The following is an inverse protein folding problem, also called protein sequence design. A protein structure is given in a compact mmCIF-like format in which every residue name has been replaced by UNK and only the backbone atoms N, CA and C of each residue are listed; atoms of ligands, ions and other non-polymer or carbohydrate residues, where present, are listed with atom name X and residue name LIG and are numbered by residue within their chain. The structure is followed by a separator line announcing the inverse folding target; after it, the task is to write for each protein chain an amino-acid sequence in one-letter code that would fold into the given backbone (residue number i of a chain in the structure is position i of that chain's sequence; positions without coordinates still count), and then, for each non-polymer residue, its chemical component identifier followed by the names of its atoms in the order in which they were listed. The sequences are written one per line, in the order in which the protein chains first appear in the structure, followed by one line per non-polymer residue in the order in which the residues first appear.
data_IF_405738703892
#
_entry.id   IF_405738703892
#
_cell.length_a   1.000
_cell.length_b   1.000
_cell.length_c   1.000
_cell.angle_alpha   90.00
_cell.angle_beta   90.00
_cell.angle_gamma   90.00
#
_symmetry.space_group_name_H-M   'P 1'
#
loop_
_entity.id
_entity.type
_entity.pdbx_description
1 polymer ?
#
# COMPACT_ATOMS: atom_id res chain seq x y z
N UNK A 1 23.16 36.74 -4.14
CA UNK A 1 21.25 36.24 -3.91
C UNK A 1 21.96 35.08 -4.51
N UNK A 2 22.58 34.74 -5.68
CA UNK A 2 23.01 33.43 -6.57
C UNK A 2 23.25 32.64 -6.31
N UNK A 3 24.48 32.57 -5.44
CA UNK A 3 25.18 31.31 -4.95
C UNK A 3 24.31 29.86 -4.21
N UNK A 4 23.47 30.38 -3.72
CA UNK A 4 22.86 29.56 -2.80
C UNK A 4 21.64 28.90 -4.05
N UNK A 5 21.48 29.50 -5.02
CA UNK A 5 20.39 28.30 -6.14
C UNK A 5 21.70 27.46 -6.98
N UNK A 6 22.94 27.60 -6.91
CA UNK A 6 23.60 27.40 -7.93
C UNK A 6 24.05 25.68 -7.16
N UNK A 7 24.16 25.61 -5.50
CA UNK A 7 24.22 24.65 -4.85
C UNK A 7 23.25 23.41 -4.60
N UNK A 8 22.00 23.68 -4.88
CA UNK A 8 21.01 23.11 -4.56
C UNK A 8 20.65 22.30 -5.79
N UNK A 9 21.38 22.57 -7.12
CA UNK A 9 21.37 22.30 -8.61
C UNK A 9 22.12 21.38 -8.53
N UNK A 10 23.52 21.53 -8.33
CA UNK A 10 24.58 20.43 -8.03
C UNK A 10 24.02 19.27 -7.28
N UNK A 11 23.47 19.60 -6.39
CA UNK A 11 23.18 18.56 -5.39
C UNK A 11 22.56 17.65 -5.83
N UNK A 12 21.45 17.90 -6.84
CA UNK A 12 20.26 17.55 -7.09
C UNK A 12 20.66 16.37 -8.78
N UNK A 13 21.72 16.85 -9.52
CA UNK A 13 22.29 16.39 -10.64
C UNK A 13 23.18 15.40 -9.79
N UNK A 14 23.71 15.34 -9.03
CA UNK A 14 24.98 14.46 -8.16
C UNK A 14 23.71 13.51 -7.86
N UNK A 15 22.73 13.63 -6.98
CA UNK A 15 21.94 12.79 -6.70
C UNK A 15 21.35 11.79 -7.51
N UNK A 16 20.72 12.52 -9.24
CA UNK A 16 20.26 12.18 -9.97
C UNK A 16 21.75 10.98 -10.62
N UNK A 17 22.71 11.24 -10.70
CA UNK A 17 23.61 11.01 -11.58
C UNK A 17 24.21 9.47 -10.41
N UNK A 18 24.26 9.19 -8.87
CA UNK A 18 23.96 8.30 -8.13
C UNK A 18 22.91 7.47 -8.60
N UNK A 19 21.95 7.82 -8.31
CA UNK A 19 20.65 7.26 -8.74
C UNK A 19 20.97 6.23 -10.18
N UNK A 20 21.36 7.05 -11.07
CA UNK A 20 21.73 6.61 -12.69
C UNK A 20 22.66 5.66 -12.35
N UNK A 21 23.70 5.63 -11.55
CA UNK A 21 24.53 4.85 -11.51
C UNK A 21 24.64 3.12 -10.74
N UNK A 22 23.49 3.15 -9.80
CA UNK A 22 22.89 2.21 -9.39
C UNK A 22 21.79 1.60 -10.43
N UNK A 23 21.35 2.15 -11.30
CA UNK A 23 20.56 1.21 -12.30
C UNK A 23 21.13 0.97 -13.13
N UNK A 24 22.48 0.98 -13.57
CA UNK A 24 23.38 -0.40 -14.22
C UNK A 24 23.44 -1.52 -13.61
N UNK A 25 23.40 -1.86 -12.71
CA UNK A 25 22.87 -3.07 -11.35
C UNK A 25 21.73 -4.13 -12.01
N UNK A 26 21.32 -4.04 -13.24
CA UNK A 26 20.28 -5.25 -13.82
C UNK A 26 20.64 -6.71 -13.44
N UNK A 27 20.34 -7.21 -12.66
CA UNK A 27 20.88 -8.62 -12.31
C UNK A 27 20.19 -9.36 -14.01
N UNK A 28 21.58 -9.30 -14.31
CA UNK A 28 22.04 -10.09 -16.04
C UNK A 28 22.49 -11.79 -15.40
N UNK A 29 21.19 -12.42 -14.82
CA UNK A 29 21.60 -13.99 -14.47
C UNK A 29 20.63 -14.42 -15.09
N UNK A 30 21.01 -16.02 -15.02
CA UNK A 30 20.06 -17.19 -15.78
C UNK A 30 18.81 -17.12 -14.78
N UNK A 31 18.72 -17.04 -13.66
CA UNK A 31 17.76 -16.73 -12.29
C UNK A 31 16.64 -15.26 -12.60
N UNK A 32 17.32 -14.44 -12.85
CA UNK A 32 16.87 -13.10 -12.97
C UNK A 32 15.38 -13.10 -13.44
N UNK A 33 14.29 -12.84 -12.35
CA UNK A 33 13.02 -12.92 -12.19
C UNK A 33 12.74 -11.88 -13.40
N UNK A 34 11.79 -11.81 -14.28
CA UNK A 34 11.30 -10.38 -14.66
C UNK A 34 10.48 -9.57 -14.14
N UNK A 35 9.79 -9.87 -13.43
CA UNK A 35 8.81 -9.25 -12.26
C UNK A 35 9.79 -8.33 -11.37
N UNK A 36 11.04 -8.63 -11.28
CA UNK A 36 12.07 -7.84 -9.97
C UNK A 36 13.72 -7.27 -10.72
N UNK A 37 13.68 -6.88 -11.69
CA UNK A 37 15.13 -7.06 -12.34
C UNK A 37 16.08 -6.01 -11.52
N UNK A 38 15.17 -5.45 -9.95
CA UNK A 38 15.98 -4.31 -9.07
C UNK A 38 16.24 -5.24 -8.10
N UNK A 39 15.79 -6.41 -8.31
CA UNK A 39 16.06 -7.51 -6.72
C UNK A 39 17.02 -7.07 -5.83
N UNK A 40 18.10 -7.04 -6.06
CA UNK A 40 19.67 -6.26 -5.00
C UNK A 40 18.92 -4.99 -4.29
N UNK A 41 18.61 -3.72 -4.86
CA UNK A 41 18.64 -3.06 -4.63
C UNK A 41 17.38 -3.25 -3.60
N UNK A 42 16.24 -3.60 -4.47
CA UNK A 42 14.94 -3.80 -3.72
C UNK A 42 14.97 -4.85 -2.23
N UNK A 43 16.06 -5.55 -2.18
CA UNK A 43 16.26 -6.42 -0.87
C UNK A 43 16.93 -5.46 0.16
N UNK A 44 17.93 -4.71 -0.44
CA UNK A 44 18.73 -4.14 0.72
C UNK A 44 17.39 -3.05 1.24
N UNK A 45 17.08 -2.76 0.77
CA UNK A 45 15.42 -1.47 1.11
C UNK A 45 14.94 -2.27 2.01
N UNK A 46 14.44 -3.17 1.51
CA UNK A 46 13.62 -4.12 2.07
C UNK A 46 14.12 -4.22 3.42
N UNK A 47 15.37 -4.77 3.28
CA UNK A 47 15.97 -5.01 4.67
C UNK A 47 16.12 -3.76 5.58
N UNK A 48 16.32 -2.58 4.80
CA UNK A 48 16.32 -1.29 6.31
C UNK A 48 15.03 -1.44 6.44
N UNK A 49 14.08 -1.13 5.95
CA UNK A 49 12.38 -1.16 6.05
C UNK A 49 12.02 -2.34 7.20
N UNK A 50 12.73 -3.75 7.20
CA UNK A 50 12.65 -4.01 8.36
C UNK A 50 13.52 -4.01 9.41
N UNK A 51 14.57 -3.42 9.21
CA UNK A 51 15.13 -2.79 10.66
C UNK A 51 14.67 -1.86 11.22
N UNK A 52 13.91 -0.83 10.44
CA UNK A 52 13.54 0.36 11.20
C UNK A 52 12.13 -0.08 11.54
N UNK A 53 11.33 -1.00 11.26
CA UNK A 53 10.08 -2.04 11.89
C UNK A 53 10.32 -2.67 13.50
N UNK A 54 11.16 -3.59 13.16
CA UNK A 54 11.65 -3.90 14.28
C UNK A 54 11.87 -3.28 15.29
N UNK A 55 12.97 -2.49 15.47
CA UNK A 55 13.28 -1.46 16.30
C UNK A 55 12.65 -0.44 16.70
N UNK A 56 11.58 0.30 15.61
CA UNK A 56 11.14 1.53 16.42
C UNK A 56 9.27 1.10 15.81
N UNK A 57 8.77 0.71 14.77
CA UNK A 57 7.40 0.72 14.61
C UNK A 57 6.79 -0.44 15.38
N UNK A 58 7.13 -1.56 15.16
CA UNK A 58 7.04 -2.97 15.68
C UNK A 58 6.61 -2.34 17.61
N UNK A 59 7.90 -2.23 18.23
CA UNK A 59 7.49 -2.15 19.33
C UNK A 59 6.22 -1.11 19.82
N UNK A 60 6.39 0.43 19.49
CA UNK A 60 5.65 1.20 19.39
C UNK A 60 4.06 0.77 19.04
N UNK A 61 4.03 0.00 18.17
CA UNK A 61 2.30 -0.44 17.57
C UNK A 61 2.33 -1.28 18.69
N UNK A 62 2.87 -2.66 19.13
CA UNK A 62 2.27 -3.62 20.54
C UNK A 62 1.76 -2.82 21.66
N UNK A 63 3.07 -1.55 21.97
CA UNK A 63 2.60 -0.74 23.12
C UNK A 63 0.83 -0.37 22.44
N UNK A 64 1.23 0.27 21.42
CA UNK A 64 -0.48 0.92 21.22
C UNK A 64 -1.29 -0.08 21.09
N UNK A 65 -1.41 -1.29 20.68
CA UNK A 65 -2.08 -2.21 20.89
C UNK A 65 -2.70 -2.80 22.13
N UNK A 66 -1.48 -3.12 23.09
CA UNK A 66 -1.76 -3.28 24.59
C UNK A 66 -2.45 -2.41 25.34
N UNK A 67 -2.50 -0.99 25.38
CA UNK A 67 -2.46 0.06 26.17
C UNK A 67 -4.43 0.68 25.85
N UNK A 68 -4.49 0.64 24.60
CA UNK A 68 -5.54 0.67 23.52
C UNK A 68 -6.80 -0.35 23.91
N UNK A 69 -7.91 0.52 24.71
CA UNK A 69 -9.12 -0.79 24.19
C UNK A 69 -9.57 -1.06 22.75
N UNK A 70 -10.23 -1.63 22.55
CA UNK A 70 -10.46 -2.18 21.30
C UNK A 70 -11.42 -1.70 20.24
N UNK A 71 -12.74 -0.83 21.23
CA UNK A 71 -13.57 -0.10 20.74
C UNK A 71 -13.03 1.06 19.93
N UNK A 72 -11.47 1.96 20.51
CA UNK A 72 -10.69 3.01 20.12
C UNK A 72 -9.96 2.92 19.23
N UNK A 73 -9.36 1.41 19.76
CA UNK A 73 -8.33 0.65 17.73
C UNK A 73 -9.60 1.04 16.79
N UNK A 74 -10.91 0.46 16.99
CA UNK A 74 -11.29 0.12 15.94
C UNK A 74 -12.39 1.87 15.54
N UNK A 75 -12.68 2.25 16.43
CA UNK A 75 -13.14 3.85 15.75
C UNK A 75 -11.40 4.72 15.22
N UNK A 76 -10.12 4.67 15.72
CA UNK A 76 -9.68 5.20 14.66
C UNK A 76 -8.95 4.67 13.72
N UNK A 77 -9.13 3.61 12.72
CA UNK A 77 -9.34 2.46 11.96
C UNK A 77 -10.20 3.22 10.80
N UNK A 78 -11.96 2.87 11.49
CA UNK A 78 -13.08 3.53 10.81
C UNK A 78 -12.58 4.83 10.73
N UNK A 79 -12.24 6.08 11.05
CA UNK A 79 -12.20 7.32 11.10
C UNK A 79 -11.01 7.33 9.54
N UNK A 80 -10.02 6.56 9.91
CA UNK A 80 -8.83 6.90 8.61
C UNK A 80 -9.37 6.16 7.67
N UNK A 81 -9.98 5.06 7.51
CA UNK A 81 -10.88 4.56 6.48
C UNK A 81 -11.72 5.44 6.19
N UNK A 82 -12.76 6.16 6.51
CA UNK A 82 -13.73 6.88 6.27
C UNK A 82 -12.96 7.83 5.68
N UNK A 83 -11.49 8.61 6.27
CA UNK A 83 -10.74 9.52 5.10
C UNK A 83 -10.45 8.91 4.01
N UNK A 84 -10.12 7.84 4.22
CA UNK A 84 -9.63 7.53 2.36
C UNK A 84 -10.30 6.94 1.26
N UNK A 85 -12.07 6.73 1.94
CA UNK A 85 -12.89 6.33 1.36
C UNK A 85 -13.30 7.56 0.28
N UNK A 86 -13.33 8.92 0.61
CA UNK A 86 -13.44 10.04 0.29
C UNK A 86 -12.78 9.99 -1.59
N UNK A 87 -11.33 9.66 -1.62
CA UNK A 87 -10.68 9.52 -2.58
C UNK A 87 -10.87 8.19 -3.06
N UNK A 88 -11.10 7.00 -2.56
CA UNK A 88 -11.97 6.09 -3.44
C UNK A 88 -13.34 6.17 -4.14
N UNK A 89 -13.61 6.94 -3.82
CA UNK A 89 -15.18 7.61 -4.23
C UNK A 89 -14.45 7.95 -5.65
N UNK A 90 -13.82 8.90 -5.61
CA UNK A 90 -13.11 9.61 -6.53
C UNK A 90 -12.29 8.47 -7.44
N UNK A 91 -11.81 7.78 -7.53
CA UNK A 91 -11.02 6.59 -7.75
C UNK A 91 -11.96 5.73 -8.92
N UNK A 92 -12.73 4.99 -8.32
CA UNK A 92 -13.90 4.61 -8.73
C UNK A 92 -14.95 5.55 -9.92
N UNK A 93 -14.93 6.44 -9.63
CA UNK A 93 -15.66 7.39 -10.84
C UNK A 93 -14.55 7.54 -11.73
N UNK A 94 -13.68 7.65 -11.23
CA UNK A 94 -12.43 7.92 -12.50
C UNK A 94 -12.11 6.16 -13.49
N UNK A 95 -12.46 4.92 -12.69
CA UNK A 95 -12.30 3.88 -13.12
C UNK A 95 -13.45 3.41 -13.64
N UNK A 96 -14.32 4.27 -14.05
CA UNK A 96 -16.19 4.25 -14.36
C UNK A 96 -16.94 2.88 -13.79
N UNK A 97 -16.21 2.81 -12.35
CA UNK A 97 -17.44 1.87 -11.34
C UNK A 97 -18.03 2.92 -10.61
N UNK A 98 -19.21 3.17 -11.68
CA UNK A 98 -20.06 3.92 -11.31
C UNK A 98 -21.11 3.45 -9.82
N UNK A 99 -21.36 2.65 -9.89
CA UNK A 99 -22.10 1.72 -9.02
C UNK A 99 -21.24 1.52 -7.34
N UNK A 100 -19.83 1.05 -7.79
CA UNK A 100 -19.25 1.39 -6.48
C UNK A 100 -18.37 2.41 -5.57
N UNK A 101 -18.37 3.67 -6.91
CA UNK A 101 -18.19 4.88 -6.72
C UNK A 101 -19.50 5.01 -5.61
N UNK A 102 -20.91 5.00 -6.08
CA UNK A 102 -22.09 5.57 -5.54
C UNK A 102 -22.13 4.88 -3.90
N UNK A 103 -21.99 3.47 -3.78
CA UNK A 103 -21.72 2.71 -2.82
C UNK A 103 -20.86 3.27 -1.53
N UNK A 104 -19.29 3.54 -1.73
CA UNK A 104 -18.63 4.49 -1.21
C UNK A 104 -18.86 5.83 -0.52
N UNK A 105 -19.86 6.13 -1.79
CA UNK A 105 -20.21 7.95 -1.29
C UNK A 105 -21.04 7.87 -0.14
N UNK A 106 -22.00 6.90 -0.22
CA UNK A 106 -23.14 6.54 0.56
C UNK A 106 -22.35 6.00 2.05
N UNK A 107 -21.31 4.73 2.10
CA UNK A 107 -20.63 4.85 3.16
C UNK A 107 -19.98 6.08 3.33
N UNK A 108 -18.82 7.01 3.01
CA UNK A 108 -18.86 8.00 3.61
C UNK A 108 -19.79 9.02 4.11
N UNK A 109 -20.95 9.10 3.13
CA UNK A 109 -22.34 9.89 4.11
C UNK A 109 -22.56 9.52 5.58
N UNK A 110 -23.16 8.51 5.41
CA UNK A 110 -23.69 7.87 6.49
C UNK A 110 -22.45 7.55 7.96
N UNK A 111 -21.47 7.53 7.16
CA UNK A 111 -20.33 7.54 8.46
C UNK A 111 -20.34 8.76 9.14
N UNK A 112 -20.05 9.48 8.13
CA UNK A 112 -19.71 11.17 8.78
C UNK A 112 -20.56 11.66 9.21
N UNK A 113 -22.00 11.29 9.33
CA UNK A 113 -23.34 11.69 9.57
C UNK A 113 -23.70 11.21 11.17
N UNK A 114 -23.65 9.87 11.01
CA UNK A 114 -24.49 9.36 11.60
C UNK A 114 -22.93 8.27 12.64
N UNK A 115 -21.80 8.55 12.12
CA UNK A 115 -20.93 7.44 12.73
C UNK A 115 -20.08 8.56 13.08
N UNK A 116 -20.40 9.58 14.02
CA UNK A 116 -19.80 10.94 14.85
C UNK A 116 -18.18 11.07 13.55
N UNK A 117 -18.36 11.64 12.40
CA UNK A 117 -17.05 11.66 11.26
C UNK A 117 -16.47 10.60 11.21
N UNK A 118 -16.93 9.14 11.23
CA UNK A 118 -16.58 8.34 10.39
C UNK A 118 -16.19 7.36 11.73
N UNK A 119 -15.64 7.22 12.97
CA UNK A 119 -15.61 6.48 14.12
C UNK A 119 -16.29 5.32 14.41
N UNK A 120 -17.54 5.78 13.69
CA UNK A 120 -18.28 4.43 13.73
C UNK A 120 -18.59 3.87 11.80
N UNK A 121 -18.40 2.94 12.40
CA UNK A 121 -18.71 2.13 10.52
C UNK A 121 -20.60 1.69 10.13
N UNK A 122 -21.11 2.40 10.08
CA UNK A 122 -23.03 1.95 9.55
C UNK A 122 -22.85 1.48 8.98
N UNK A 123 -21.67 2.44 7.63
CA UNK A 123 -22.02 1.50 6.08
C UNK A 123 -22.00 0.57 6.37
N UNK A 124 -21.17 -0.20 7.33
CA UNK A 124 -20.83 -1.70 7.18
C UNK A 124 -22.29 -2.75 7.99
N UNK A 125 -23.36 -1.84 8.87
CA UNK A 125 -24.16 -2.50 9.31
C UNK A 125 -25.33 -2.12 8.20
N UNK A 126 -25.14 -1.39 7.88
CA UNK A 126 -26.22 -1.23 6.42
C UNK A 126 -25.50 -2.30 5.12
N UNK A 127 -24.61 -3.12 4.75
CA UNK A 127 -24.26 -3.75 4.30
C UNK A 127 -23.90 -3.34 3.17
N UNK A 128 -23.35 -2.16 3.22
CA UNK A 128 -23.06 -1.67 1.69
C UNK A 128 -21.57 -2.11 1.90
N UNK A 129 -21.01 -2.19 0.84
CA UNK A 129 -19.35 -2.95 0.47
C UNK A 129 -18.45 -1.71 0.73
N UNK A 130 -17.21 -2.48 0.71
CA UNK A 130 -16.03 -1.63 1.10
C UNK A 130 -15.33 -1.42 -0.26
N UNK A 131 -15.57 -0.59 -1.28
CA UNK A 131 -14.54 -0.45 -2.41
C UNK A 131 -13.72 0.47 -2.63
N UNK A 132 -12.42 -0.05 -1.94
CA UNK A 132 -11.24 0.57 -1.98
C UNK A 132 -10.29 0.39 -3.09
N UNK A 133 -10.31 2.08 -3.71
CA UNK A 133 -9.28 1.93 -4.70
C UNK A 133 -8.47 3.52 -4.64
N UNK A 134 -7.15 3.28 -5.28
CA UNK A 134 -5.91 4.15 -5.44
C UNK A 134 -5.71 4.56 -6.76
N UNK A 135 -5.02 5.84 -6.53
CA UNK A 135 -4.65 6.27 -8.19
C UNK A 135 -4.07 5.41 -8.67
N UNK A 136 -3.10 4.34 -8.35
CA UNK A 136 -2.11 3.57 -9.16
C UNK A 136 -3.07 2.08 -9.60
N UNK A 137 -4.10 1.88 -8.95
CA UNK A 137 -5.26 1.37 -9.37
C UNK A 137 -5.88 1.67 -10.69
N UNK A 138 -6.44 2.81 -10.91
CA UNK A 138 -6.92 4.06 -11.51
C UNK A 138 -5.98 3.63 -13.06
N UNK A 139 -4.33 4.20 -12.82
CA UNK A 139 -3.57 4.18 -13.94
C UNK A 139 -3.37 2.34 -14.46
N UNK A 140 -3.62 1.31 -13.45
CA UNK A 140 -3.73 -0.19 -14.15
C UNK A 140 -5.04 -0.28 -14.74
N UNK A 141 -5.85 0.18 -14.31
CA UNK A 141 -7.37 0.14 -15.32
C UNK A 141 -7.74 0.79 -16.35
N UNK A 142 -6.49 2.08 -16.44
CA UNK A 142 -6.30 2.67 -17.92
C UNK A 142 -6.03 2.20 -18.64
N UNK A 143 -4.80 1.29 -18.33
CA UNK A 143 -3.89 0.25 -19.31
C UNK A 143 -2.18 0.37 -18.74
N UNK A 144 -2.14 1.32 -17.99
CA UNK A 144 -0.73 1.56 -17.54
C UNK A 144 0.15 0.00 -16.92
N UNK A 145 0.81 -0.04 -17.53
CA UNK A 145 1.51 -1.29 -16.99
C UNK A 145 1.92 -1.29 -15.32
N UNK A 146 2.52 -1.83 -14.68
CA UNK A 146 2.62 -1.84 -13.67
C UNK A 146 4.59 -1.79 -13.46
N UNK A 147 5.17 -1.51 -14.40
CA UNK A 147 6.62 -1.69 -14.36
C UNK A 147 7.21 -2.23 -13.57
N UNK A 148 8.84 -2.52 -13.34
CA UNK A 148 9.69 -2.84 -12.39
C UNK A 148 8.71 -3.00 -10.95
N UNK A 149 9.28 -4.33 -10.50
CA UNK A 149 8.91 -3.87 -8.64
C UNK A 149 9.69 -3.01 -8.16
N UNK A 150 9.57 -2.25 -7.41
CA UNK A 150 10.51 -1.44 -6.06
C UNK A 150 10.42 -1.54 -5.03
N UNK A 151 10.75 -1.34 -3.94
CA UNK A 151 10.48 -1.55 -2.43
C UNK A 151 10.84 0.10 -2.14
N UNK A 152 9.98 0.47 -1.71
CA UNK A 152 10.19 2.14 -1.19
C UNK A 152 10.56 2.01 0.31
N UNK A 153 11.59 3.15 -0.02
CA UNK A 153 12.13 3.53 2.09
C UNK A 153 10.64 3.80 2.83
N UNK A 154 10.86 3.33 3.76
CA UNK A 154 9.40 3.80 4.61
C UNK A 154 8.37 3.10 4.15
N UNK A 155 7.83 2.92 2.85
CA UNK A 155 6.58 2.99 2.44
C UNK A 155 6.07 1.69 1.90
N UNK A 156 7.75 0.86 1.68
CA UNK A 156 7.71 -0.71 1.40
C UNK A 156 6.95 -1.11 0.13
N UNK A 157 6.53 -2.18 -0.12
CA UNK A 157 6.40 -2.88 -1.85
C UNK A 157 6.00 -1.57 -2.47
N UNK A 158 6.33 -1.50 -3.69
CA UNK A 158 5.58 -1.13 -4.69
C UNK A 158 6.05 -1.21 -5.85
N UNK A 159 5.29 -1.06 -7.04
CA UNK A 159 5.59 -0.76 -8.97
C UNK A 159 6.23 0.47 -9.09
N UNK A 160 6.52 0.65 -10.40
CA UNK A 160 6.69 1.97 -11.22
C UNK A 160 5.60 2.92 -11.01
N UNK A 161 4.50 2.16 -11.71
CA UNK A 161 3.19 3.03 -11.78
C UNK A 161 2.55 3.15 -10.07
N UNK A 162 2.82 2.02 -9.44
CA UNK A 162 1.73 2.60 -8.44
C UNK A 162 2.69 3.52 -7.66
N UNK A 163 3.54 3.68 -7.29
CA UNK A 163 4.59 4.63 -6.87
C UNK A 163 4.29 5.87 -7.07
N UNK A 164 3.90 6.20 -8.81
CA UNK A 164 3.82 7.15 -9.23
C UNK A 164 2.27 7.55 -8.67
N UNK A 165 1.19 6.70 -8.23
CA UNK A 165 0.06 6.58 -7.71
C UNK A 165 -0.22 6.77 -6.36
N UNK A 166 1.05 6.89 -5.61
CA UNK A 166 1.39 6.64 -4.20
C UNK A 166 1.57 8.31 -3.88
N UNK A 167 2.39 8.70 -5.28
CA UNK A 167 2.51 10.47 -5.24
C UNK A 167 1.43 11.10 -4.98
N UNK A 168 0.51 11.23 -5.62
CA UNK A 168 -0.92 11.72 -6.48
C UNK A 168 -1.99 11.19 -5.58
N UNK A 169 -2.05 9.88 -4.26
CA UNK A 169 -2.82 10.11 -3.28
C UNK A 169 -1.93 10.74 -2.35
N UNK A 170 -0.53 10.99 -1.90
CA UNK A 170 -0.54 11.67 -1.13
C UNK A 170 -0.63 13.17 -1.53
N UNK A 171 -0.78 13.76 -2.05
CA UNK A 171 -0.74 15.42 -2.82
C UNK A 171 -2.66 15.55 -2.39
N UNK A 172 -3.66 14.64 -2.30
CA UNK A 172 -5.19 14.69 -2.36
C UNK A 172 -5.60 14.43 -0.77
N UNK A 173 -4.26 13.67 0.02
CA UNK A 173 -4.96 12.66 1.29
C UNK A 173 -5.27 14.18 2.17
N UNK A 174 -6.40 13.83 2.49
CA UNK A 174 -6.97 15.33 3.68
C UNK A 174 -6.46 15.23 5.11
N UNK A 175 -5.51 14.41 5.44
CA UNK A 175 -4.69 14.65 6.66
C UNK A 175 -3.23 15.88 6.40
N UNK A 176 -2.57 15.23 4.83
CA UNK A 176 -1.76 15.82 4.82
C UNK A 176 -1.82 17.09 4.29
N UNK A 177 -3.05 17.38 4.18
CA UNK A 177 -3.33 18.89 3.77
C UNK A 177 -3.84 19.57 4.73
N UNK A 178 -3.76 19.22 6.30
CA UNK A 178 -4.62 19.77 7.52
C UNK A 178 -3.14 20.70 7.66
N UNK A 179 -3.47 22.29 7.44
CA UNK A 179 -3.01 23.64 7.51
C UNK A 179 -2.21 23.32 9.16
N UNK A 180 -2.84 23.18 9.83
CA UNK A 180 -1.97 22.78 11.32
C UNK A 180 -1.51 21.98 11.51
N UNK A 181 0.15 22.21 11.56
CA UNK A 181 1.10 21.03 11.70
C UNK A 181 0.98 20.34 12.70
N UNK A 182 1.17 21.20 13.62
CA UNK A 182 1.09 19.80 15.03
C UNK A 182 -0.06 18.34 14.76
N UNK A 183 -1.49 18.89 14.57
CA UNK A 183 -2.34 18.00 14.33
C UNK A 183 -2.21 17.48 13.03
N UNK A 184 -1.61 17.67 12.16
CA UNK A 184 -1.12 17.20 10.92
C UNK A 184 -0.21 16.10 11.23
N UNK A 185 1.11 16.23 11.72
CA UNK A 185 1.89 15.30 12.25
C UNK A 185 1.20 14.30 13.05
N UNK A 186 0.11 14.78 14.38
CA UNK A 186 -0.07 13.54 15.06
C UNK A 186 -1.02 12.89 14.88
N UNK A 187 -1.95 12.75 13.59
CA UNK A 187 -2.48 12.39 12.71
C UNK A 187 -1.88 11.30 11.86
N UNK A 188 -0.61 11.83 11.40
CA UNK A 188 0.26 10.42 10.34
C UNK A 188 0.52 9.80 11.31
N UNK A 189 1.33 9.59 12.28
CA UNK A 189 1.97 9.26 12.79
C UNK A 189 0.48 8.27 13.46
N UNK A 190 -0.25 8.69 14.39
CA UNK A 190 -1.03 7.86 14.63
C UNK A 190 -2.13 6.66 13.57
N UNK A 191 -1.97 7.40 12.72
CA UNK A 191 -2.30 6.37 11.48
C UNK A 191 -1.39 5.44 10.85
N UNK A 192 -0.20 5.62 11.57
CA UNK A 192 1.28 4.71 10.64
C UNK A 192 0.94 3.50 11.95
N UNK A 193 1.24 4.06 13.32
CA UNK A 193 1.18 3.14 14.38
C UNK A 193 -0.25 2.34 14.37
N UNK A 194 -1.41 2.95 13.94
CA UNK A 194 -2.61 1.72 13.96
C UNK A 194 -2.95 0.94 12.87
N UNK A 195 -2.26 1.21 12.01
CA UNK A 195 -2.21 0.48 10.58
C UNK A 195 -1.27 -0.57 10.93
N UNK A 196 -0.05 -0.18 11.54
CA UNK A 196 1.13 -1.45 11.65
C UNK A 196 0.74 -2.09 13.19
N UNK A 197 -0.19 -1.48 13.72
CA UNK A 197 -0.73 -1.97 15.29
C UNK A 197 -1.39 -3.65 14.40
N UNK A 198 -2.45 -3.14 13.34
CA UNK A 198 -3.60 -4.39 12.57
C UNK A 198 -2.75 -4.98 12.23
N UNK A 199 -0.86 -4.71 11.56
CA UNK A 199 -0.91 -6.13 10.51
C UNK A 199 0.27 -7.41 11.49
N UNK A 200 0.11 -6.83 13.08
CA UNK A 200 0.93 -7.72 14.21
C UNK A 200 1.22 -8.78 13.61
N UNK A 201 -0.24 -9.48 13.93
CA UNK A 201 -0.60 -11.03 13.92
C UNK A 201 -0.22 -11.52 12.38
N UNK A 202 -0.95 -10.73 11.28
CA UNK A 202 -0.58 -10.82 10.02
C UNK A 202 1.47 -11.19 9.34
N UNK A 203 2.14 -9.81 10.15
CA UNK A 203 3.21 -9.90 10.21
C UNK A 203 3.93 -10.80 11.15
N UNK A 204 3.58 -11.47 11.93
CA UNK A 204 4.33 -12.46 13.03
C UNK A 204 4.01 -13.74 12.10
N UNK A 205 2.87 -14.10 11.45
CA UNK A 205 2.84 -15.14 11.11
C UNK A 205 3.73 -15.46 9.73
N UNK A 206 4.07 -14.40 9.44
CA UNK A 206 4.82 -14.41 7.78
C UNK A 206 5.88 -15.00 8.49
N UNK A 207 6.65 -13.74 9.61
CA UNK A 207 8.03 -14.15 10.09
C UNK A 207 8.43 -15.73 10.48
N UNK A 208 7.55 -16.20 10.98
CA UNK A 208 7.20 -17.40 10.91
C UNK A 208 7.28 -19.03 9.89
N UNK A 209 6.20 -18.64 9.27
CA UNK A 209 6.05 -19.43 8.03
C UNK A 209 7.03 -19.21 6.56
N UNK A 210 7.27 -17.59 6.14
CA UNK A 210 8.13 -17.62 5.03
C UNK A 210 9.77 -18.12 5.06
N UNK A 211 9.81 -18.94 4.25
CA UNK A 211 11.74 -19.19 4.34
C UNK A 211 12.32 -17.85 3.76
N UNK A 212 11.58 -17.15 2.71
CA UNK A 212 12.28 -15.65 2.19
C UNK A 212 10.92 -14.40 2.42
N UNK A 213 11.20 -14.02 3.23
CA UNK A 213 10.14 -12.70 3.56
C UNK A 213 9.94 -11.87 2.81
N UNK A 214 11.17 -11.48 1.74
CA UNK A 214 11.48 -10.80 0.95
C UNK A 214 10.29 -11.05 0.28
N UNK A 215 10.80 -12.21 -0.85
CA UNK A 215 10.43 -12.70 -1.92
C UNK A 215 8.83 -13.15 -1.79
N UNK A 216 8.19 -13.61 -0.40
CA UNK A 216 6.90 -13.56 -0.30
C UNK A 216 6.00 -12.61 -0.07
N UNK A 217 6.73 -11.67 0.42
CA UNK A 217 6.10 -9.71 0.42
C UNK A 217 5.70 -9.02 -1.05
N UNK A 218 7.20 -9.73 -1.59
CA UNK A 218 6.85 -8.91 -3.11
C UNK A 218 5.54 -9.93 -3.84
N UNK A 219 5.44 -11.25 -4.14
CA UNK A 219 4.78 -11.73 -4.73
C UNK A 219 3.12 -11.91 -3.99
N UNK A 220 3.09 -11.40 -3.09
CA UNK A 220 1.73 -11.45 -2.06
C UNK A 220 1.04 -9.87 -2.83
N UNK A 221 1.94 -8.68 -2.50
CA UNK A 221 2.06 -7.76 -3.63
C UNK A 221 1.86 -7.33 -4.94
N UNK A 222 2.42 -8.48 -5.62
CA UNK A 222 2.24 -8.33 -6.87
C UNK A 222 0.85 -9.28 -7.57
N UNK A 223 0.46 -10.05 -6.66
CA UNK A 223 -0.84 -10.88 -6.94
C UNK A 223 -2.26 -9.78 -6.47
N UNK A 224 -1.98 -9.55 -5.18
CA UNK A 224 -2.75 -8.56 -4.82
C UNK A 224 -3.48 -7.43 -5.72
N UNK A 225 -1.79 -6.81 -6.30
CA UNK A 225 -1.78 -5.99 -7.05
C UNK A 225 -2.66 -6.02 -8.38
N UNK A 226 -2.35 -6.75 -8.95
CA UNK A 226 -3.26 -7.80 -10.11
C UNK A 226 -4.34 -7.96 -10.27
N UNK A 227 -5.05 -8.73 -8.89
CA UNK A 227 -6.41 -8.96 -8.55
C UNK A 227 -7.21 -7.82 -8.90
N UNK A 228 -6.75 -6.73 -7.94
CA UNK A 228 -7.09 -5.56 -7.79
C UNK A 228 -7.85 -5.00 -9.16
N UNK A 229 -6.91 -4.71 -10.24
CA UNK A 229 -7.17 -3.98 -11.29
C UNK A 229 -7.77 -5.29 -12.19
N UNK A 230 -8.71 -5.92 -11.83
CA UNK A 230 -9.55 -7.11 -12.82
C UNK A 230 -8.21 -7.66 -14.14
N UNK A 231 -7.23 -7.98 -13.71
CA UNK A 231 -6.38 -8.51 -14.27
C UNK A 231 -5.48 -10.40 -13.47
N UNK A 232 -6.46 -10.22 -12.89
CA UNK A 232 -6.43 -11.65 -12.41
C UNK A 232 -6.67 -12.92 -13.78
N UNK A 233 -5.29 -12.82 -14.59
CA UNK A 233 -5.12 -14.30 -15.19
C UNK A 233 -5.48 -15.09 -14.00
N UNK A 234 -7.00 -15.92 -14.54
CA UNK A 234 -7.11 -16.88 -13.33
C UNK A 234 -5.63 -17.64 -13.58
N UNK A 235 -5.63 -18.36 -12.43
CA UNK A 235 -4.41 -19.17 -11.46
C UNK A 235 -5.07 -20.46 -12.42
N UNK A 236 -4.39 -20.90 -13.76
CA UNK A 236 -5.03 -22.19 -14.18
C UNK A 236 -4.87 -22.84 -12.94
N UNK A 237 -5.84 -23.29 -12.51
CA UNK A 237 -5.82 -24.46 -11.62
C UNK A 237 -5.20 -25.68 -12.16
N UNK A 238 -3.79 -26.17 -12.05
CA UNK A 238 -3.28 -26.89 -12.50
C UNK A 238 -4.39 -28.22 -11.40
N UNK A 239 -5.17 -28.79 -13.04
CA UNK A 239 -5.91 -29.84 -12.11
C UNK A 239 -4.95 -30.70 -12.04
N UNK A 240 -4.90 -31.25 -10.96
CA UNK A 240 -4.24 -32.58 -10.83
C UNK A 240 -5.44 -33.51 -11.49
N UNK A 241 -4.85 -34.03 -12.37
CA UNK A 241 -5.66 -35.12 -13.12
C UNK A 241 -5.52 -35.88 -12.41
N UNK A 242 -6.43 -36.40 -11.49
CA UNK A 242 -6.54 -37.44 -10.69
C UNK A 242 -6.45 -38.96 -12.26
N UNK A 243 -5.49 -39.71 -11.60
CA UNK A 243 -5.42 -40.88 -12.81
C UNK A 243 -6.96 -41.33 -13.16
N UNK A 244 -7.41 -41.62 -14.08
CA UNK A 244 -9.20 -42.27 -14.39
C UNK A 244 -9.21 -43.38 -13.71
N UNK A 245 -10.37 -43.93 -12.68
CA UNK A 245 -10.63 -44.98 -11.99
C UNK A 245 -10.54 -46.29 -12.22
N UNK A 246 -9.87 -47.05 -12.37
CA UNK A 246 -9.24 -48.49 -13.01
C UNK A 246 -11.37 -49.57 -13.62
N UNK A 247 -11.32 -49.48 -14.88
CA UNK A 247 -12.68 -49.96 -15.15
C UNK A 247 -13.02 -51.46 -14.46
N UNK A 248 -14.70 -51.18 -14.52
CA UNK A 248 -15.17 -51.77 -13.45
C UNK A 248 -15.20 -53.53 -14.37
#
# INVERSE_FOLDING_TARGET
MNLFYSTKRGLGVIALGLVLMFAQGCATGPNANSADPLEPLNRAVFNFNDGLDRTVLRPVATAYDQVTPSPVKTGVRNFFGNISDVWSVVNNLLQFKIQESLETFMRVSVNSTFGFGGLLDIGTEMRLPKNKQDFGQTLGVWGFNAGPYVVLPLFGPSSVRDTVGTVVDGRVDLVNNLNNVPTRNSLAVLRVVDKRAELLDATNFIDEAALDKYSFTRDLYLQRRASSIGKVTAVKEERFDLPAPPPK
#
